data_IF_091166485715
#
_entry.id   IF_091166485715
#
_cell.length_a   1.000
_cell.length_b   1.000
_cell.length_c   1.000
_cell.angle_alpha   90.00
_cell.angle_beta   90.00
_cell.angle_gamma   90.00
#
_symmetry.space_group_name_H-M   'P 1'
#
loop_
_entity.id
_entity.type
_entity.pdbx_description
1 polymer ?
#
# COMPACT_ATOMS: atom_id res chain seq x y z
N UNK A 1 4.23 7.74 -10.32
CA UNK A 1 3.38 7.53 -9.26
C UNK A 1 2.52 6.41 -9.26
N UNK A 2 1.74 6.32 -10.37
CA UNK A 2 1.00 5.02 -10.88
C UNK A 2 1.77 3.82 -10.30
N UNK A 3 2.61 3.62 -11.08
CA UNK A 3 3.42 2.44 -10.92
C UNK A 3 3.92 2.01 -9.70
N UNK A 4 4.12 3.21 -8.45
CA UNK A 4 4.51 3.02 -7.24
C UNK A 4 3.29 2.58 -6.33
N UNK A 5 2.24 3.08 -6.78
CA UNK A 5 0.63 2.49 -6.25
C UNK A 5 0.55 1.28 -6.58
N UNK A 6 0.80 0.62 -8.04
CA UNK A 6 0.17 -0.81 -8.54
C UNK A 6 1.36 -1.71 -7.93
N UNK A 7 2.97 -1.12 -7.73
CA UNK A 7 3.90 -1.88 -6.68
C UNK A 7 2.83 -2.02 -5.05
N UNK A 8 2.70 -1.59 -4.41
CA UNK A 8 2.00 -1.29 -3.69
C UNK A 8 0.42 -2.60 -3.41
N UNK A 9 -0.15 -2.14 -4.52
CA UNK A 9 -1.37 -2.67 -4.64
C UNK A 9 -1.21 -4.33 -5.15
N UNK A 10 -0.28 -4.42 -5.74
CA UNK A 10 -0.09 -6.01 -5.74
C UNK A 10 0.77 -6.49 -4.93
N UNK A 11 1.69 -6.21 -3.66
CA UNK A 11 1.82 -6.94 -2.85
C UNK A 11 0.91 -7.04 -2.11
N UNK A 12 -0.22 -5.72 -1.81
CA UNK A 12 -1.09 -6.02 -1.10
C UNK A 12 -2.03 -6.96 -1.16
N UNK A 13 -2.28 -7.37 -2.75
CA UNK A 13 -3.37 -8.34 -3.08
C UNK A 13 -2.58 -9.51 -2.60
N UNK A 14 -0.96 -9.90 -2.82
CA UNK A 14 -0.91 -11.16 -2.50
C UNK A 14 -0.25 -11.77 -1.08
N UNK A 15 -0.08 -10.74 -0.49
CA UNK A 15 -0.45 -10.76 0.87
C UNK A 15 -1.17 -11.14 1.40
N UNK A 16 -2.71 -10.98 0.94
CA UNK A 16 -4.03 -10.68 0.99
C UNK A 16 -4.64 -12.38 1.20
N UNK A 17 -4.13 -13.08 0.21
CA UNK A 17 -4.08 -14.48 -0.55
C UNK A 17 -5.73 -14.70 -0.52
N UNK A 18 -6.06 -14.13 -1.24
CA UNK A 18 -7.97 -14.43 -1.57
C UNK A 18 -8.89 -13.67 -0.26
N UNK A 19 -8.35 -13.71 1.02
CA UNK A 19 -9.21 -12.80 1.81
C UNK A 19 -10.29 -11.48 1.71
N UNK A 20 -9.69 -10.97 0.22
CA UNK A 20 -10.03 -9.51 0.24
C UNK A 20 -9.61 -9.60 -1.58
N UNK A 21 -10.84 -10.58 -2.21
CA UNK A 21 -11.07 -10.22 -3.66
C UNK A 21 -11.07 -9.26 -4.02
N UNK A 22 -10.13 -8.79 -5.07
CA UNK A 22 -10.09 -7.17 -5.80
C UNK A 22 -10.42 -5.95 -4.98
N UNK A 23 -10.91 -6.28 -3.98
CA UNK A 23 -11.61 -5.00 -2.83
C UNK A 23 -10.32 -3.66 -2.66
N UNK A 24 -9.47 -3.51 -2.76
CA UNK A 24 -8.38 -2.61 -3.01
C UNK A 24 -7.88 -1.76 -3.79
N UNK A 25 -8.05 -0.40 -3.53
CA UNK A 25 -7.78 0.59 -4.21
C UNK A 25 -5.75 1.11 -3.57
N UNK A 26 -4.77 1.76 -4.28
CA UNK A 26 -4.00 2.67 -3.82
C UNK A 26 -3.84 4.11 -3.99
N UNK A 27 -3.90 5.05 -3.18
CA UNK A 27 -3.44 5.99 -3.93
C UNK A 27 -1.97 6.69 -3.42
N UNK A 28 -1.08 7.19 -3.95
CA UNK A 28 -0.15 7.96 -3.42
C UNK A 28 -0.42 9.27 -2.65
N UNK A 29 -0.64 9.66 -1.89
CA UNK A 29 -0.67 11.19 -0.96
C UNK A 29 0.22 11.49 -1.27
N UNK A 30 1.69 11.26 -0.98
CA UNK A 30 2.55 12.59 -1.50
C UNK A 30 3.90 11.19 -1.84
N UNK A 31 4.54 11.96 -3.03
CA UNK A 31 6.23 11.14 -3.77
C UNK A 31 6.70 12.56 -3.56
N UNK A 32 8.22 12.78 -2.61
CA UNK A 32 8.87 14.04 -2.76
C UNK A 32 9.89 13.17 -2.29
N UNK A 33 11.42 13.79 -2.97
CA UNK A 33 12.66 13.58 -3.25
C UNK A 33 13.46 14.06 -2.19
N UNK A 34 13.85 13.38 -1.22
CA UNK A 34 14.77 14.51 -0.37
C UNK A 34 16.33 13.64 -0.36
N UNK A 35 16.93 14.14 -0.83
CA UNK A 35 18.57 14.09 -0.88
C UNK A 35 18.77 12.87 -1.79
N UNK A 36 18.99 12.18 -0.90
CA UNK A 36 19.17 10.14 -1.70
C UNK A 36 18.13 9.50 -0.91
N UNK A 37 16.92 9.80 -0.86
CA UNK A 37 15.72 8.95 0.01
C UNK A 37 14.41 9.33 -0.56
N UNK A 38 13.28 9.20 -1.32
CA UNK A 38 12.33 9.01 -1.28
C UNK A 38 11.23 9.28 -0.59
N UNK A 39 10.94 9.85 -0.31
CA UNK A 39 9.58 9.84 1.10
C UNK A 39 8.16 9.73 0.18
N UNK A 40 7.66 8.42 0.34
CA UNK A 40 6.39 8.10 -0.17
C UNK A 40 5.36 8.01 1.22
N UNK A 41 4.17 8.62 1.10
CA UNK A 41 2.98 8.53 1.43
C UNK A 41 2.13 7.84 0.71
N UNK A 42 1.22 6.79 0.92
CA UNK A 42 0.69 5.87 0.46
C UNK A 42 -0.83 5.24 1.10
N UNK A 43 -2.15 5.73 0.70
CA UNK A 43 -3.19 4.63 1.42
C UNK A 43 -3.99 3.68 0.76
N UNK A 44 -3.67 2.84 1.52
CA UNK A 44 -4.51 1.47 0.57
C UNK A 44 -6.37 1.62 1.09
N UNK A 45 -6.74 1.45 0.31
CA UNK A 45 -8.80 2.26 0.76
C UNK A 45 -9.13 0.42 0.23
N UNK A 46 -9.92 0.41 1.13
CA UNK A 46 -10.63 -0.74 1.06
C UNK A 46 -12.47 -0.52 1.10
N UNK A 47 -12.92 -1.25 1.14
CA UNK A 47 -14.69 -1.23 0.59
C UNK A 47 -15.32 -0.98 2.68
N UNK A 48 -14.82 -1.98 2.94
CA UNK A 48 -15.23 -2.58 4.46
C UNK A 48 -14.21 -2.25 5.70
N UNK A 49 -14.62 -2.18 6.95
CA UNK A 49 -13.72 -2.44 8.09
C UNK A 49 -13.35 -3.61 8.40
N UNK A 50 -14.00 -4.75 8.41
CA UNK A 50 -13.55 -6.22 8.29
C UNK A 50 -12.07 -6.19 7.61
N UNK A 51 -12.64 -5.58 6.17
CA UNK A 51 -11.34 -5.77 5.18
C UNK A 51 -10.10 -4.92 5.91
N UNK A 52 -10.11 -3.76 6.71
CA UNK A 52 -9.44 -2.62 7.06
C UNK A 52 -8.49 -3.43 8.19
N UNK A 53 -9.50 -4.36 9.06
CA UNK A 53 -8.65 -5.27 10.00
C UNK A 53 -7.78 -6.10 9.95
N UNK A 54 -8.00 -6.84 8.48
CA UNK A 54 -7.26 -8.23 8.06
C UNK A 54 -5.99 -6.88 7.46
N UNK A 55 -5.84 -6.16 6.39
CA UNK A 55 -5.37 -5.47 5.84
C UNK A 55 -3.89 -5.31 7.04
N UNK A 56 -4.64 -4.40 7.99
CA UNK A 56 -3.59 -4.26 9.26
C UNK A 56 -2.99 -5.18 9.62
N UNK A 57 -3.14 -6.10 10.49
CA UNK A 57 -3.28 -7.45 10.59
C UNK A 57 -3.07 -7.59 11.98
N UNK A 58 -2.84 -8.51 12.79
CA UNK A 58 -2.24 -8.79 14.37
C UNK A 58 -1.27 -7.53 14.52
N UNK A 59 -1.63 -6.81 15.61
CA UNK A 59 -0.65 -6.01 16.01
C UNK A 59 -0.14 -4.97 14.87
N UNK A 60 -0.65 -5.26 13.34
CA UNK A 60 0.03 -4.14 12.20
C UNK A 60 0.72 -5.63 11.71
N UNK A 61 1.11 -6.51 12.02
CA UNK A 61 1.88 -7.54 11.01
C UNK A 61 1.61 -7.44 9.41
N UNK A 62 0.39 -7.50 9.17
CA UNK A 62 -0.18 -7.36 7.78
C UNK A 62 0.92 -6.54 6.42
N UNK A 63 0.16 -5.27 7.64
CA UNK A 63 0.76 -3.65 6.97
C UNK A 63 1.87 -3.36 6.94
N UNK A 64 2.62 -4.01 7.94
CA UNK A 64 4.11 -4.45 8.09
C UNK A 64 4.89 -4.51 6.95
N UNK A 65 4.20 -6.41 6.69
CA UNK A 65 4.85 -6.89 5.65
C UNK A 65 4.86 -6.82 4.55
N UNK A 66 3.32 -5.48 3.92
CA UNK A 66 3.12 -5.51 2.90
C UNK A 66 4.10 -3.93 2.24
N UNK A 67 3.94 -3.53 3.48
CA UNK A 67 5.13 -2.16 3.25
C UNK A 67 6.30 -2.51 2.81
N UNK A 68 6.94 -3.69 3.71
CA UNK A 68 8.15 -4.36 3.66
C UNK A 68 8.58 -4.66 2.00
N UNK A 69 7.54 -5.25 1.64
CA UNK A 69 7.66 -6.43 0.25
C UNK A 69 7.81 -5.17 -0.91
N UNK A 70 6.34 -4.23 -0.27
CA UNK A 70 6.59 -3.29 -1.94
C UNK A 70 7.66 -2.81 -1.83
N UNK A 71 8.12 -1.54 -0.51
CA UNK A 71 9.63 -0.89 -0.53
C UNK A 71 10.71 -1.02 -1.06
N UNK A 72 10.80 -2.83 -0.85
CA UNK A 72 12.23 -3.35 -1.33
C UNK A 72 11.70 -2.99 -3.08
N UNK A 73 10.78 -3.25 -3.64
CA UNK A 73 10.30 -3.11 -5.11
C UNK A 73 10.63 -1.72 -5.58
N UNK A 74 10.24 -0.90 -5.02
CA UNK A 74 10.02 0.32 -5.38
C UNK A 74 11.78 1.21 -5.00
N UNK A 75 12.46 0.38 -4.09
CA UNK A 75 13.54 1.38 -4.11
C UNK A 75 15.07 0.28 -4.79
N UNK A 76 14.33 -0.66 -5.41
CA UNK A 76 15.32 -1.33 -6.91
C UNK A 76 14.97 -0.63 -7.83
N UNK A 77 13.53 -0.44 -8.47
CA UNK A 77 12.99 0.49 -9.78
C UNK A 77 13.65 1.83 -9.11
N UNK A 78 13.52 2.20 -8.27
CA UNK A 78 14.05 4.06 -7.96
C UNK A 78 15.80 4.07 -7.85
N UNK A 79 16.43 2.86 -7.77
CA UNK A 79 17.81 2.74 -7.69
C UNK A 79 18.07 3.81 -6.47
N UNK A 80 17.45 3.45 -5.33
CA UNK A 80 17.40 4.97 -4.40
C UNK A 80 16.84 4.12 -3.20
N UNK A 81 16.92 4.50 -1.52
CA UNK A 81 16.27 4.28 -0.87
C UNK A 81 15.09 5.11 -0.60
N UNK A 82 14.25 4.17 -0.25
CA UNK A 82 12.84 5.01 0.22
C UNK A 82 12.21 4.61 1.76
N UNK A 83 11.18 5.52 2.22
CA UNK A 83 10.84 5.72 3.26
C UNK A 83 9.33 6.01 3.00
N UNK A 84 8.59 4.26 2.51
CA UNK A 84 7.47 4.17 2.68
C UNK A 84 6.67 4.51 4.10
N UNK A 85 5.49 5.00 3.70
CA UNK A 85 4.43 5.13 5.00
C UNK A 85 3.18 4.26 4.62
N UNK A 86 2.68 3.96 5.08
CA UNK A 86 1.21 3.23 4.58
C UNK A 86 -0.10 3.47 4.89
N UNK A 87 -0.91 3.95 5.29
CA UNK A 87 -2.62 3.89 5.47
C UNK A 87 -3.58 3.36 5.44
N UNK A 88 -4.37 2.90 5.88
CA UNK A 88 -5.53 2.25 5.50
C UNK A 88 -7.05 3.02 5.77
N UNK A 89 -7.98 2.94 4.74
CA UNK A 89 -8.99 3.79 4.85
C UNK A 89 -10.23 3.05 4.31
N UNK A 90 -11.13 2.91 5.04
CA UNK A 90 -12.25 2.38 4.24
C UNK A 90 -13.23 3.19 3.19
N UNK A 91 -13.60 3.45 2.28
CA UNK A 91 -14.39 4.10 1.59
C UNK A 91 -15.20 3.85 0.69
N UNK A 92 -16.59 3.35 1.27
CA UNK A 92 -17.49 2.74 0.71
C UNK A 92 -17.90 2.68 -0.47
N UNK A 93 -18.30 2.03 -1.55
CA UNK A 93 -18.71 2.42 -3.19
C UNK A 93 -17.49 3.04 -3.85
N UNK A 94 -16.14 2.97 -3.60
CA UNK A 94 -15.52 3.88 -4.09
C UNK A 94 -15.01 3.26 -6.01
N UNK A 95 -15.44 2.22 -6.13
CA UNK A 95 -15.39 1.30 -7.46
C UNK A 95 -16.34 1.89 -8.21
N UNK A 96 -17.24 2.54 -8.02
CA UNK A 96 -18.08 3.13 -8.48
C UNK A 96 -18.60 4.65 -8.93
N UNK A 97 -17.44 5.09 -8.27
CA UNK A 97 -16.77 6.79 -7.97
C UNK A 97 -16.12 6.80 -9.14
#
# INVERSE_FOLDING_TARGET
RQIVAELIREKALHCLNEEIPHGIAVCIDRMKARKNIMDIDATIICERDSHKGIIIGRQGSMLKEIGSRARFEIEKMLDMKVNLKLWVKVKKDWRDS
#
